data_IF_149693496789
#
_entry.id   IF_149693496789
#
_cell.length_a   1.000
_cell.length_b   1.000
_cell.length_c   1.000
_cell.angle_alpha   90.00
_cell.angle_beta   90.00
_cell.angle_gamma   90.00
#
_symmetry.space_group_name_H-M   'P 1'
#
loop_
_entity.id
_entity.type
_entity.pdbx_description
1 polymer ?
#
# COMPACT_ATOMS: atom_id res chain seq x y z
N UNK A 1 0.44 17.73 8.05
CA UNK A 1 1.57 17.48 7.71
C UNK A 1 2.12 17.00 8.90
N UNK A 2 1.71 17.38 10.59
CA UNK A 2 2.73 16.62 11.47
C UNK A 2 2.21 15.14 12.03
N UNK A 3 1.08 14.99 12.40
CA UNK A 3 -0.17 13.73 12.41
C UNK A 3 0.58 12.63 11.45
N UNK A 4 0.48 12.92 10.11
CA UNK A 4 1.04 11.66 8.77
C UNK A 4 2.60 11.81 9.20
N UNK A 5 3.49 12.61 9.55
CA UNK A 5 4.52 12.43 9.82
C UNK A 5 4.85 11.24 10.97
N UNK A 6 4.06 11.24 11.92
CA UNK A 6 4.45 10.37 13.04
C UNK A 6 3.82 9.46 12.92
N UNK A 7 2.54 9.15 12.16
CA UNK A 7 1.67 7.66 11.82
C UNK A 7 2.14 7.11 10.89
N UNK A 8 2.92 7.49 9.60
CA UNK A 8 3.33 6.77 8.85
C UNK A 8 4.59 5.96 9.00
N UNK A 9 5.36 6.28 9.81
CA UNK A 9 6.27 5.63 10.30
C UNK A 9 6.07 4.27 10.93
N UNK A 10 5.09 4.60 12.07
CA UNK A 10 4.78 3.68 13.00
C UNK A 10 3.88 2.57 12.27
N UNK A 11 3.07 3.12 11.22
CA UNK A 11 1.89 1.97 10.21
C UNK A 11 3.21 0.73 9.53
N UNK A 12 4.12 1.47 9.08
CA UNK A 12 5.40 0.64 8.56
C UNK A 12 5.96 -0.10 9.55
N UNK A 13 6.60 -0.32 10.92
CA UNK A 13 7.32 -0.95 11.23
C UNK A 13 6.30 -1.24 12.80
N UNK A 14 5.18 -1.26 12.71
CA UNK A 14 4.46 -1.92 13.92
C UNK A 14 4.56 -3.15 13.54
N UNK A 15 4.57 -3.94 12.53
CA UNK A 15 4.56 -5.35 12.15
C UNK A 15 5.88 -5.95 13.07
N UNK A 16 6.90 -4.97 12.93
CA UNK A 16 8.19 -5.87 13.38
C UNK A 16 8.57 -5.93 14.79
N UNK A 17 7.58 -4.71 15.34
CA UNK A 17 7.94 -4.58 17.08
C UNK A 17 6.70 -5.73 17.68
N UNK A 18 6.04 -6.15 16.77
CA UNK A 18 4.62 -7.14 17.44
C UNK A 18 5.39 -8.46 17.19
N UNK A 19 5.98 -8.57 15.95
CA UNK A 19 6.81 -10.00 15.62
C UNK A 19 7.56 -10.07 16.64
N UNK A 20 8.83 -9.30 17.07
CA UNK A 20 9.79 -9.31 18.06
C UNK A 20 9.25 -9.52 19.01
N UNK A 21 8.25 -8.91 19.50
CA UNK A 21 7.73 -9.51 21.37
C UNK A 21 6.90 -10.42 21.27
N UNK A 22 6.55 -11.25 20.28
CA UNK A 22 5.75 -12.47 20.18
C UNK A 22 6.57 -13.66 20.26
N UNK A 23 5.99 -14.83 20.11
CA UNK A 23 6.20 -16.67 20.54
C UNK A 23 7.29 -16.68 19.29
N UNK A 24 7.23 -16.31 17.47
CA UNK A 24 7.74 -16.31 16.76
C UNK A 24 8.72 -15.20 16.41
N UNK A 25 9.54 -14.47 17.56
CA UNK A 25 10.23 -13.36 17.05
C UNK A 25 11.55 -14.17 16.31
N UNK A 26 11.89 -15.60 16.57
CA UNK A 26 12.94 -15.87 15.73
C UNK A 26 12.83 -16.03 14.40
N UNK A 27 11.37 -15.79 13.45
CA UNK A 27 11.09 -16.27 12.37
C UNK A 27 11.04 -14.55 11.74
N UNK A 28 11.06 -13.43 12.55
CA UNK A 28 11.40 -11.95 12.13
C UNK A 28 12.44 -12.15 11.09
N UNK A 29 13.47 -12.42 10.71
CA UNK A 29 14.36 -12.28 9.43
C UNK A 29 13.75 -12.87 7.86
N UNK A 30 12.58 -13.75 8.35
CA UNK A 30 12.21 -14.23 7.07
C UNK A 30 10.79 -13.82 6.65
N UNK A 31 10.19 -12.80 7.29
CA UNK A 31 8.91 -11.55 7.05
C UNK A 31 10.05 -9.89 6.66
N UNK A 32 10.84 -9.50 7.65
CA UNK A 32 11.28 -8.20 7.39
C UNK A 32 12.45 -8.41 6.36
N UNK A 33 13.30 -9.23 5.80
CA UNK A 33 14.08 -9.53 4.49
C UNK A 33 13.53 -9.43 3.40
N UNK A 34 12.10 -10.25 3.13
CA UNK A 34 11.53 -10.33 1.95
C UNK A 34 10.44 -8.57 2.14
N UNK A 35 10.16 -8.45 3.07
CA UNK A 35 9.24 -6.82 3.18
C UNK A 35 10.41 -6.01 2.52
N UNK A 36 11.31 -5.71 3.45
CA UNK A 36 12.32 -4.98 2.42
C UNK A 36 12.96 -4.72 1.76
N UNK A 37 13.04 -6.10 0.78
CA UNK A 37 13.18 -5.82 -1.06
C UNK A 37 12.33 -5.68 -1.34
N UNK A 38 10.64 -6.04 -1.48
CA UNK A 38 9.69 -5.77 -2.12
C UNK A 38 9.19 -4.42 -2.01
N UNK A 39 9.24 -3.61 -0.40
CA UNK A 39 8.80 -2.00 -0.52
C UNK A 39 9.64 -1.22 -1.00
N UNK A 40 10.89 -1.74 -1.64
CA UNK A 40 11.88 -0.92 -2.53
C UNK A 40 10.86 -0.40 -4.09
N UNK A 41 9.97 -1.69 -4.28
CA UNK A 41 9.10 -1.24 -6.09
C UNK A 41 8.61 0.04 -5.67
N UNK A 42 8.18 0.39 -4.25
CA UNK A 42 7.18 1.51 -3.94
C UNK A 42 7.86 2.66 -4.49
N UNK A 43 9.42 3.11 -4.61
CA UNK A 43 9.92 4.26 -5.49
C UNK A 43 9.40 4.92 -6.52
N UNK A 44 9.09 3.64 -7.68
CA UNK A 44 8.25 3.74 -8.90
C UNK A 44 6.38 4.64 -8.93
N UNK A 45 5.97 4.04 -8.31
CA UNK A 45 4.51 5.40 -7.65
C UNK A 45 4.53 6.29 -7.14
N UNK A 46 5.53 6.34 -6.32
CA UNK A 46 6.32 8.03 -5.73
C UNK A 46 6.57 8.75 -6.46
N UNK A 47 7.81 8.30 -7.86
CA UNK A 47 8.50 9.12 -8.72
C UNK A 47 7.04 9.93 -9.46
N UNK A 48 6.57 8.74 -10.06
CA UNK A 48 5.14 9.25 -10.63
C UNK A 48 4.35 10.08 -9.85
N UNK A 49 3.89 9.38 -8.87
CA UNK A 49 2.78 10.88 -8.03
C UNK A 49 3.44 12.01 -7.70
N UNK A 50 4.92 12.27 -7.53
CA UNK A 50 5.69 13.32 -7.32
C UNK A 50 5.37 14.49 -8.45
N UNK A 51 5.14 14.14 -9.58
CA UNK A 51 5.14 14.75 -10.78
C UNK A 51 3.61 14.90 -11.16
N UNK A 52 2.42 13.94 -10.99
CA UNK A 52 1.39 14.10 -11.33
C UNK A 52 0.58 15.39 -10.42
N UNK A 53 1.35 15.02 -8.73
CA UNK A 53 0.55 15.59 -7.73
C UNK A 53 0.23 17.20 -8.29
N UNK A 54 1.22 18.16 -8.65
CA UNK A 54 1.39 19.17 -8.79
C UNK A 54 0.20 20.30 -10.45
N UNK A 55 0.58 18.95 -11.20
CA UNK A 55 -0.20 18.77 -12.18
C UNK A 55 -2.06 18.79 -11.57
N UNK A 56 -2.16 17.91 -10.95
CA UNK A 56 -3.56 17.91 -10.34
C UNK A 56 -3.92 18.74 -9.45
N UNK A 57 -3.43 19.63 -9.43
CA UNK A 57 -3.51 20.79 -7.97
C UNK A 57 -3.59 21.99 -8.99
N UNK A 58 -2.65 22.25 -10.01
CA UNK A 58 -3.37 23.08 -11.12
C UNK A 58 -4.28 23.13 -12.00
N UNK A 59 -5.22 22.06 -12.01
CA UNK A 59 -6.64 21.21 -12.84
C UNK A 59 -7.48 22.73 -12.44
N UNK A 60 -7.57 23.63 -12.54
CA UNK A 60 -8.83 24.53 -12.27
C UNK A 60 -10.00 25.07 -13.45
N UNK A 61 -10.93 25.31 -13.28
CA UNK A 61 -12.20 25.50 -13.97
C UNK A 61 -13.11 24.61 -13.51
N UNK A 62 -14.42 23.99 -14.01
CA UNK A 62 -15.33 23.26 -14.12
C UNK A 62 -14.63 21.67 -13.97
N UNK A 63 -14.37 21.28 -15.10
CA UNK A 63 -13.50 19.99 -15.13
C UNK A 63 -12.33 19.69 -14.27
N UNK A 64 -11.79 20.26 -13.43
CA UNK A 64 -11.28 19.81 -12.27
C UNK A 64 -10.95 18.67 -12.07
N UNK A 65 -12.14 18.55 -11.33
CA UNK A 65 -12.19 16.62 -10.63
C UNK A 65 -12.14 15.70 -11.95
N UNK A 66 -12.85 15.98 -13.10
CA UNK A 66 -12.60 14.78 -14.26
C UNK A 66 -10.76 15.19 -14.64
N UNK A 67 -10.64 16.23 -14.89
CA UNK A 67 -9.17 16.15 -15.21
C UNK A 67 -7.60 15.92 -14.52
N UNK A 68 -7.99 15.72 -13.04
CA UNK A 68 -7.42 15.49 -12.06
C UNK A 68 -8.00 13.81 -11.85
N UNK A 69 -9.03 13.55 -11.92
CA UNK A 69 -9.49 12.20 -11.78
C UNK A 69 -9.08 10.81 -13.43
N UNK A 70 -8.82 11.79 -14.18
CA UNK A 70 -8.09 11.12 -15.32
C UNK A 70 -6.80 10.60 -14.98
N UNK A 71 -6.06 12.15 -14.72
CA UNK A 71 -4.32 11.51 -14.26
C UNK A 71 -4.05 10.49 -12.98
N UNK A 72 -5.24 10.95 -12.28
CA UNK A 72 -4.82 9.21 -11.45
C UNK A 72 -4.78 8.18 -11.87
N UNK A 73 -6.51 7.88 -12.89
CA UNK A 73 -6.52 6.40 -13.73
C UNK A 73 -5.49 6.13 -14.32
N UNK A 74 -5.06 7.05 -14.93
CA UNK A 74 -3.71 7.10 -15.95
C UNK A 74 -2.43 6.87 -15.49
N UNK A 75 -1.70 7.34 -14.14
CA UNK A 75 -1.34 7.02 -13.52
C UNK A 75 -1.15 5.69 -12.62
N UNK A 76 -2.64 5.32 -12.27
CA UNK A 76 -2.91 3.81 -11.46
C UNK A 76 -2.67 2.92 -12.77
N UNK A 77 -2.82 2.66 -13.59
CA UNK A 77 -2.86 2.17 -15.32
C UNK A 77 -1.34 1.82 -15.56
N UNK A 78 -0.51 2.81 -15.57
CA UNK A 78 0.71 2.75 -16.03
C UNK A 78 1.61 2.17 -14.82
N UNK A 79 1.37 2.46 -13.37
CA UNK A 79 2.27 1.62 -12.61
C UNK A 79 1.46 0.14 -12.48
N UNK A 80 0.41 0.26 -12.77
CA UNK A 80 -0.36 -1.57 -12.96
C UNK A 80 0.51 -2.18 -14.02
N UNK A 81 0.67 -1.83 -15.37
CA UNK A 81 1.30 -2.61 -16.45
C UNK A 81 3.02 -2.39 -16.11
N UNK A 82 3.69 -1.52 -15.48
CA UNK A 82 4.92 -1.77 -15.50
C UNK A 82 5.12 -2.59 -13.75
N UNK A 83 4.56 -3.01 -12.84
CA UNK A 83 4.22 -3.38 -11.62
C UNK A 83 3.83 -5.02 -11.43
N UNK A 84 2.77 -4.66 -12.06
CA UNK A 84 2.10 -6.57 -12.57
C UNK A 84 3.39 -7.33 -13.09
N UNK A 85 3.77 -7.24 -13.90
CA UNK A 85 4.92 -8.19 -14.53
C UNK A 85 6.10 -8.38 -13.31
N UNK A 86 6.44 -7.35 -12.69
CA UNK A 86 7.66 -7.43 -11.87
C UNK A 86 7.18 -8.52 -10.67
N UNK A 87 5.71 -7.89 -10.37
CA UNK A 87 5.11 -8.95 -9.16
C UNK A 87 4.67 -10.22 -9.69
N UNK A 88 4.71 -10.33 -10.59
CA UNK A 88 4.38 -11.99 -11.15
C UNK A 88 5.66 -12.45 -10.70
N UNK A 89 6.62 -11.88 -11.96
CA UNK A 89 8.04 -12.51 -11.46
C UNK A 89 8.92 -12.96 -9.80
N UNK A 90 8.00 -11.94 -9.24
CA UNK A 90 8.43 -12.06 -7.89
C UNK A 90 8.01 -13.25 -7.42
N UNK A 91 6.61 -13.51 -7.30
CA UNK A 91 5.54 -14.96 -6.99
C UNK A 91 6.10 -15.52 -7.58
N UNK A 92 6.58 -16.05 -9.00
CA UNK A 92 6.34 -17.29 -9.43
C UNK A 92 8.56 -17.98 -9.38
N UNK A 93 8.95 -16.66 -9.23
CA UNK A 93 10.47 -16.98 -9.24
C UNK A 93 11.02 -16.89 -7.78
N UNK A 94 9.94 -16.62 -6.58
CA UNK A 94 10.22 -16.37 -5.02
C UNK A 94 10.98 -17.40 -4.55
N UNK A 95 10.80 -18.45 -4.72
CA UNK A 95 11.47 -19.93 -4.40
C UNK A 95 12.97 -20.09 -4.84
N UNK A 96 12.86 -20.04 -5.85
CA UNK A 96 14.64 -20.34 -6.63
C UNK A 96 15.14 -19.19 -6.54
N UNK A 97 14.94 -17.69 -6.44
CA UNK A 97 15.62 -16.80 -5.84
C UNK A 97 16.05 -16.18 -4.34
N UNK A 98 15.12 -16.79 -3.70
CA UNK A 98 15.46 -16.70 -2.14
C UNK A 98 16.19 -17.96 -2.02
N UNK A 99 16.23 -19.34 -2.20
CA UNK A 99 17.05 -20.55 -2.30
C UNK A 99 18.00 -20.03 -2.72
N UNK A 100 18.50 -19.48 -4.10
CA UNK A 100 19.89 -18.57 -4.54
C UNK A 100 20.64 -17.76 -3.57
N UNK A 101 20.07 -16.95 -3.14
CA UNK A 101 20.38 -15.42 -3.02
C UNK A 101 20.83 -15.47 -1.30
N UNK A 102 19.88 -16.45 -0.31
CA UNK A 102 19.95 -16.92 0.92
C UNK A 102 20.30 -18.25 1.50
N UNK A 103 19.63 -18.87 1.27
CA UNK A 103 19.12 -20.36 1.19
C UNK A 103 18.16 -21.38 1.48
N UNK A 104 18.41 -22.41 0.37
CA UNK A 104 16.73 -23.32 0.64
C UNK A 104 16.04 -23.11 2.04
N UNK A 105 17.04 -23.22 3.08
CA UNK A 105 16.19 -23.88 4.03
C UNK A 105 15.15 -21.93 4.59
N UNK A 106 16.31 -20.95 4.07
CA UNK A 106 15.13 -19.72 4.08
C UNK A 106 14.19 -19.56 3.42
N UNK A 107 14.41 -19.74 1.73
CA UNK A 107 13.19 -19.92 1.52
C UNK A 107 11.95 -21.06 1.82
N UNK A 108 12.34 -21.86 2.21
CA UNK A 108 11.08 -22.42 3.07
C UNK A 108 10.34 -22.23 3.65
N UNK A 109 10.95 -21.16 4.46
CA UNK A 109 9.82 -19.93 5.68
C UNK A 109 9.43 -18.96 5.05
N UNK A 110 10.09 -18.46 4.25
CA UNK A 110 10.08 -16.96 3.50
C UNK A 110 9.05 -16.86 2.14
N UNK A 111 9.04 -18.23 1.32
CA UNK A 111 8.06 -17.78 -0.14
C UNK A 111 7.05 -17.69 0.35
N UNK A 112 5.62 -18.34 1.09
CA UNK A 112 4.88 -17.22 1.74
C UNK A 112 5.15 -16.05 1.78
N UNK A 113 4.86 -15.87 2.91
CA UNK A 113 5.10 -14.19 2.67
C UNK A 113 5.65 -12.97 2.19
N UNK A 114 6.74 -13.81 0.90
CA UNK A 114 7.13 -12.94 0.07
C UNK A 114 6.12 -12.78 -1.37
N UNK A 115 5.67 -14.26 -1.44
CA UNK A 115 4.74 -13.95 -2.64
C UNK A 115 3.01 -12.85 -2.04
N UNK A 116 3.05 -13.01 -0.67
CA UNK A 116 1.60 -12.21 0.27
C UNK A 116 1.94 -10.97 -0.16
N UNK A 117 3.45 -10.43 0.34
CA UNK A 117 3.91 -8.93 -0.24
C UNK A 117 4.18 -8.63 -1.18
N UNK A 118 4.52 -9.36 -2.12
CA UNK A 118 4.82 -8.84 -3.49
C UNK A 118 3.28 -8.40 -4.09
N UNK A 119 1.99 -8.93 -3.44
CA UNK A 119 0.74 -8.67 -4.30
C UNK A 119 0.81 -7.46 -3.15
N UNK A 120 0.75 -7.66 -2.14
CA UNK A 120 0.26 -5.65 -0.92
C UNK A 120 1.22 -5.03 -1.12
N UNK A 121 2.39 -5.06 -1.77
CA UNK A 121 3.13 -3.85 -2.46
C UNK A 121 2.49 -3.31 -3.89
N UNK A 122 1.93 -4.13 -4.55
CA UNK A 122 1.24 -4.03 -5.77
C UNK A 122 -0.03 -3.06 -5.52
N UNK A 123 -0.88 -3.15 -4.53
CA UNK A 123 -2.25 -2.75 -4.39
C UNK A 123 -1.95 -1.16 -3.28
N UNK A 124 -0.20 -1.27 -2.36
CA UNK A 124 -0.33 -0.27 -1.88
C UNK A 124 0.42 0.62 -3.23
N UNK A 125 0.36 0.26 -3.84
CA UNK A 125 1.39 1.12 -5.18
C UNK A 125 0.18 1.71 -5.86
N UNK A 126 -0.58 1.38 -5.67
CA UNK A 126 -2.13 1.81 -6.95
C UNK A 126 -2.86 2.53 -5.71
N UNK A 127 -2.87 2.15 -4.24
CA UNK A 127 -3.33 3.26 -3.47
C UNK A 127 -2.70 4.78 -3.49
N UNK A 128 -1.44 5.31 -3.87
CA UNK A 128 -0.58 6.41 -3.81
C UNK A 128 -1.56 7.07 -4.72
N UNK A 129 -2.19 6.77 -5.80
CA UNK A 129 -2.90 7.63 -6.96
C UNK A 129 -4.34 8.21 -6.05
N UNK A 130 -4.94 7.35 -5.51
CA UNK A 130 -6.25 8.03 -5.19
C UNK A 130 -6.24 8.88 -3.70
N UNK A 131 -4.87 8.64 -3.21
CA UNK A 131 -4.40 10.06 -2.39
C UNK A 131 -3.80 11.02 -2.62
N UNK A 132 -3.14 10.68 -3.66
CA UNK A 132 -2.23 11.68 -3.96
C UNK A 132 -3.55 13.03 -5.30
N UNK A 133 -4.92 12.17 -5.31
CA UNK A 133 -5.81 13.04 -5.95
C UNK A 133 -6.78 13.69 -4.69
N UNK A 134 -6.94 12.65 -4.05
CA UNK A 134 -7.76 13.02 -2.95
C UNK A 134 -7.00 14.80 -2.18
N UNK A 135 -6.08 14.14 -1.93
CA UNK A 135 -5.03 15.40 -0.95
C UNK A 135 -4.71 17.11 -2.32
N UNK A 136 -4.98 16.47 -3.97
CA UNK A 136 -4.96 17.49 -4.21
C UNK A 136 -6.43 18.55 -4.87
N UNK A 137 -7.06 17.52 -4.38
CA UNK A 137 -8.79 18.21 -4.07
C UNK A 137 -8.92 19.25 -2.35
N UNK A 138 -7.98 18.49 -2.00
CA UNK A 138 -7.62 19.83 -0.14
C UNK A 138 -8.27 18.09 0.99
N UNK A 139 -9.21 17.05 0.51
CA UNK A 139 -9.41 16.15 1.50
C UNK A 139 -8.42 15.55 2.28
N UNK A 140 -7.15 16.20 2.89
CA UNK A 140 -6.46 15.68 3.60
C UNK A 140 -7.14 15.58 5.55
N UNK A 141 -8.15 16.18 6.10
CA UNK A 141 -9.12 15.63 6.74
C UNK A 141 -9.28 14.25 6.57
N UNK A 142 -9.96 13.79 5.54
CA UNK A 142 -10.66 12.68 5.59
C UNK A 142 -9.76 11.46 5.21
N UNK A 143 -8.49 11.77 4.78
CA UNK A 143 -7.74 10.46 4.72
C UNK A 143 -6.82 10.68 5.82
N UNK A 144 -6.53 11.42 6.81
CA UNK A 144 -5.92 11.30 8.54
C UNK A 144 -7.20 10.54 8.92
N UNK A 145 -8.44 10.90 8.76
CA UNK A 145 -9.41 10.20 9.33
C UNK A 145 -9.63 8.49 9.12
N UNK A 146 -9.14 8.43 7.90
CA UNK A 146 -9.14 7.26 7.35
C UNK A 146 -8.03 6.43 7.96
N UNK A 147 -6.95 7.14 7.83
CA UNK A 147 -5.64 6.31 8.46
C UNK A 147 -5.55 6.04 9.89
N UNK A 148 -6.01 7.04 10.66
CA UNK A 148 -5.94 6.99 12.09
C UNK A 148 -7.38 6.18 12.82
N UNK A 149 -8.19 5.39 11.87
CA UNK A 149 -9.18 3.97 12.22
C UNK A 149 -8.50 2.65 11.80
N UNK A 150 -7.49 3.07 10.69
CA UNK A 150 -7.04 1.93 10.19
C UNK A 150 -5.79 1.33 10.97
N UNK A 151 -5.47 2.34 11.62
CA UNK A 151 -3.96 1.91 12.69
C UNK A 151 -4.39 1.28 13.53
N UNK A 152 -5.22 1.37 14.46
CA UNK A 152 -5.54 0.51 15.83
C UNK A 152 -6.38 -0.57 15.37
N UNK A 153 -7.26 -0.83 14.14
CA UNK A 153 -7.71 -1.79 14.09
C UNK A 153 -7.01 -2.85 13.46
N UNK A 154 -5.96 -2.19 12.91
CA UNK A 154 -4.52 -2.96 12.36
C UNK A 154 -3.52 -3.62 13.07
N UNK A 155 -3.62 -2.86 13.99
CA UNK A 155 -2.43 -3.36 15.69
C UNK A 155 -3.39 -4.62 16.17
N UNK A 156 -4.57 -3.75 16.53
CA UNK A 156 -5.31 -5.07 17.12
C UNK A 156 -5.39 -6.24 16.78
N UNK A 157 -5.70 -6.56 15.20
CA UNK A 157 -5.73 -7.96 14.94
C UNK A 157 -4.54 -8.51 14.73
N UNK A 158 -3.07 -7.84 14.40
CA UNK A 158 -1.90 -8.04 13.93
C UNK A 158 -1.78 -9.63 14.98
N UNK A 159 -1.64 -9.43 16.28
CA UNK A 159 -1.53 -10.49 17.22
C UNK A 159 -2.07 -11.86 16.87
N UNK A 160 -3.58 -11.66 16.52
CA UNK A 160 -4.45 -12.62 16.16
C UNK A 160 -3.98 -13.20 14.86
N UNK A 161 -3.62 -13.01 13.91
CA UNK A 161 -3.14 -13.29 12.72
C UNK A 161 -1.73 -14.21 12.89
N UNK A 162 -0.90 -13.54 13.63
CA UNK A 162 0.29 -13.90 14.28
C UNK A 162 0.49 -15.56 15.00
N UNK A 163 -1.07 -15.20 15.90
CA UNK A 163 -0.91 -16.55 16.47
C UNK A 163 -1.78 -18.01 16.06
N UNK A 164 -2.15 -17.25 14.69
CA UNK A 164 -2.73 -18.20 14.64
C UNK A 164 -2.21 -18.96 12.76
N UNK A 165 -1.10 -18.00 11.67
CA UNK A 165 -0.54 -18.12 10.91
C UNK A 165 1.01 -18.06 10.98
N UNK A 166 1.58 -17.64 12.18
CA UNK A 166 2.91 -17.68 12.43
C UNK A 166 3.08 -15.98 11.34
N UNK A 167 4.53 -16.10 11.12
CA UNK A 167 4.87 -14.99 10.24
C UNK A 167 4.15 -15.00 9.06
N UNK A 168 3.18 -15.57 8.50
CA UNK A 168 2.16 -15.59 7.37
C UNK A 168 1.02 -14.83 7.45
N UNK A 169 0.83 -14.81 9.00
CA UNK A 169 0.03 -14.38 9.38
C UNK A 169 0.15 -12.81 9.26
N UNK A 170 1.08 -12.30 9.64
CA UNK A 170 1.31 -10.80 9.81
C UNK A 170 1.64 -10.57 7.99
N UNK A 171 2.08 -11.62 6.96
CA UNK A 171 1.64 -10.93 5.74
C UNK A 171 0.65 -10.81 5.10
N UNK A 172 -0.22 -11.80 5.76
CA UNK A 172 -1.64 -11.36 5.21
C UNK A 172 -2.81 -10.53 5.95
N UNK A 173 -1.97 -10.18 7.30
CA UNK A 173 -3.09 -8.84 8.48
C UNK A 173 -2.43 -7.34 7.55
N UNK A 174 -1.13 -7.54 6.83
CA UNK A 174 -0.70 -6.33 6.01
C UNK A 174 -1.18 -5.94 4.96
N UNK A 175 -1.61 -7.11 4.27
CA UNK A 175 -2.11 -7.49 2.69
C UNK A 175 -3.76 -6.83 2.78
N UNK A 176 -4.24 -6.96 3.47
CA UNK A 176 -5.65 -6.90 4.10
C UNK A 176 -5.54 -5.68 4.59
N UNK A 177 -4.75 -4.95 5.03
CA UNK A 177 -4.88 -3.71 5.73
C UNK A 177 -4.46 -2.50 4.18
N UNK A 178 -3.58 -3.15 3.45
CA UNK A 178 -3.29 -1.96 2.36
C UNK A 178 -4.15 -2.23 1.08
N UNK A 179 -4.62 -3.56 1.38
CA UNK A 179 -6.22 -3.48 0.41
C UNK A 179 -7.52 -2.97 0.49
N UNK A 180 -7.80 -2.48 1.77
CA UNK A 180 -8.69 -2.37 2.71
C UNK A 180 -8.67 -0.36 2.59
N UNK A 181 -6.81 0.16 2.71
CA UNK A 181 -6.79 1.84 2.41
C UNK A 181 -6.99 1.78 1.16
N UNK A 182 -6.66 0.90 0.10
CA UNK A 182 -6.51 0.75 -1.93
C UNK A 182 -7.92 1.17 -1.75
N UNK A 183 -8.62 0.23 -1.39
CA UNK A 183 -10.42 0.18 -2.15
C UNK A 183 -11.21 1.30 -1.26
N UNK A 184 -10.70 1.79 0.16
CA UNK A 184 -11.47 3.40 0.59
C UNK A 184 -11.47 4.37 -0.02
N UNK A 185 -9.69 4.88 -0.67
CA UNK A 185 -9.57 5.67 -0.98
C UNK A 185 -10.24 5.56 -2.22
N UNK A 186 -9.94 4.77 -3.09
CA UNK A 186 -10.63 5.01 -4.36
C UNK A 186 -12.06 5.28 -4.52
N UNK A 187 -12.71 4.51 -3.31
CA UNK A 187 -13.95 4.57 -3.10
C UNK A 187 -14.35 5.76 -2.73
N UNK A 188 -13.73 6.67 -1.62
CA UNK A 188 -13.54 8.26 -1.68
C UNK A 188 -13.51 9.14 -2.75
N UNK A 189 -12.28 8.69 -3.47
CA UNK A 189 -12.30 9.60 -4.82
C UNK A 189 -13.02 9.46 -6.09
N UNK A 190 -13.99 8.40 -6.04
CA UNK A 190 -15.31 7.78 -6.85
C UNK A 190 -16.50 8.59 -6.96
N UNK A 191 -16.62 8.67 -5.24
CA UNK A 191 -17.46 9.99 -4.60
C UNK A 191 -17.41 11.05 -5.30
N UNK A 192 -16.09 11.46 -5.11
CA UNK A 192 -15.65 13.07 -5.59
C UNK A 192 -16.01 13.17 -6.38
N UNK A 193 -15.71 12.14 -7.83
CA UNK A 193 -15.73 12.59 -8.66
C UNK A 193 -17.04 12.85 -9.43
N UNK A 194 -18.02 12.06 -8.77
CA UNK A 194 -19.65 11.79 -8.94
C UNK A 194 -20.01 12.96 -8.90
N UNK A 195 -20.10 13.66 -7.30
CA UNK A 195 -20.63 14.89 -7.09
C UNK A 195 -20.11 16.14 -7.18
N UNK A 196 -18.69 16.35 -7.82
CA UNK A 196 -18.06 17.56 -8.88
C UNK A 196 -19.22 17.38 -10.14
N UNK A 197 -19.69 16.40 -10.80
CA UNK A 197 -20.27 16.19 -11.62
C UNK A 197 -21.47 16.44 -11.73
N UNK A 198 -22.51 16.08 -10.79
CA UNK A 198 -23.88 16.74 -9.93
C UNK A 198 -23.87 18.33 -10.17
N UNK A 199 -22.81 19.24 -9.47
CA UNK A 199 -22.84 20.64 -9.16
C UNK A 199 -22.70 20.99 -10.69
N UNK A 200 -22.32 20.63 -11.84
CA UNK A 200 -22.59 21.25 -13.18
C UNK A 200 -23.51 21.44 -14.04
N UNK A 201 -24.77 20.38 -13.46
CA UNK A 201 -26.46 20.00 -14.26
C UNK A 201 -27.16 21.01 -13.33
N UNK A 202 -26.81 21.82 -12.40
CA UNK A 202 -27.72 22.59 -11.47
C UNK A 202 -27.17 24.12 -11.78
#
# INVERSE_FOLDING_TARGET
MMVSNLVSPLMVYVDRFVIAASSVASQLAYYTTPFELVTRLLVLPASVTTVLFPLMVQAQGTDRHQTAGRMMVRGMLATLLVLLPVVIAGTVFASDFLGWWLSPEFAALAVAPTVLLCWGVLLNSLAQFPFSYLLSMGRAKQIAILHLVELPVYFINLPWFLETWGIVGAAIAWVARVAFDFLALSALSAIMRFSGVRKRDE
#
